data_IF_125554623022
#
_entry.id   IF_125554623022
#
_cell.length_a   1.000
_cell.length_b   1.000
_cell.length_c   1.000
_cell.angle_alpha   90.00
_cell.angle_beta   90.00
_cell.angle_gamma   90.00
#
_symmetry.space_group_name_H-M   'P 1'
#
loop_
_entity.id
_entity.type
_entity.pdbx_description
1 polymer ?
#
# COMPACT_ATOMS: atom_id res chain seq x y z
N UNK A 1 -18.95 30.97 -24.16
CA UNK A 1 -17.57 30.96 -23.07
C UNK A 1 -18.87 30.84 -22.13
N UNK A 2 -17.95 29.13 -20.64
CA UNK A 2 -18.91 28.48 -19.73
C UNK A 2 -18.88 26.92 -19.98
N UNK A 3 -17.77 26.12 -19.97
CA UNK A 3 -16.86 25.76 -18.85
C UNK A 3 -16.29 24.42 -18.86
N UNK A 4 -15.63 23.84 -19.79
CA UNK A 4 -15.54 22.48 -19.38
C UNK A 4 -14.16 22.67 -18.53
N UNK A 5 -14.29 22.24 -17.52
CA UNK A 5 -13.61 21.89 -16.02
C UNK A 5 -13.65 20.48 -15.88
N UNK A 6 -13.43 19.55 -17.18
CA UNK A 6 -12.76 18.45 -16.57
C UNK A 6 -11.30 18.02 -16.00
N UNK A 7 -11.32 18.18 -14.65
CA UNK A 7 -9.55 17.77 -14.74
C UNK A 7 -9.54 16.48 -14.19
N UNK A 8 -9.62 15.69 -15.27
CA UNK A 8 -9.65 14.57 -15.06
C UNK A 8 -7.94 14.36 -14.75
N UNK A 9 -7.88 13.58 -13.09
CA UNK A 9 -6.47 13.27 -12.68
C UNK A 9 -5.65 12.21 -13.66
N UNK A 10 -4.15 13.30 -13.85
CA UNK A 10 -3.19 12.47 -14.70
C UNK A 10 -2.83 11.18 -14.62
N UNK A 11 -3.65 10.68 -13.57
CA UNK A 11 -3.15 9.12 -12.70
C UNK A 11 -4.53 8.65 -12.20
N UNK A 12 -4.36 7.30 -11.96
CA UNK A 12 -5.78 6.56 -11.68
C UNK A 12 -5.66 6.05 -10.00
N UNK A 13 -4.19 6.09 -9.37
CA UNK A 13 -4.08 6.05 -8.15
C UNK A 13 -2.18 6.22 -8.03
N UNK A 14 -2.15 6.08 -7.09
CA UNK A 14 -0.75 6.35 -5.76
C UNK A 14 -0.30 5.36 -5.45
N UNK A 15 1.07 5.06 -5.49
CA UNK A 15 1.37 3.40 -5.14
C UNK A 15 2.28 3.98 -4.04
N UNK A 16 2.80 3.86 -2.98
CA UNK A 16 3.98 3.68 -2.19
C UNK A 16 4.56 2.80 -1.79
N UNK A 17 5.59 2.06 -2.36
CA UNK A 17 6.34 0.90 -2.12
C UNK A 17 7.17 1.25 -0.89
N UNK A 18 7.18 0.88 0.49
CA UNK A 18 8.11 1.48 1.71
C UNK A 18 8.93 -0.04 2.44
N UNK A 19 10.07 0.36 2.57
CA UNK A 19 10.76 -0.64 3.31
C UNK A 19 11.13 0.04 4.73
N UNK A 20 10.61 -0.45 5.58
CA UNK A 20 10.76 0.01 6.86
C UNK A 20 11.49 -1.21 7.61
N UNK A 21 12.61 -0.51 8.40
CA UNK A 21 13.84 -1.37 9.09
C UNK A 21 13.96 -0.83 10.28
N UNK A 22 14.37 -1.92 11.49
CA UNK A 22 14.98 -1.81 12.37
C UNK A 22 13.64 -1.13 13.68
N UNK A 23 12.42 -2.01 12.86
CA UNK A 23 11.07 -2.14 13.63
C UNK A 23 11.48 -3.15 15.15
N UNK A 24 10.63 -2.85 15.93
CA UNK A 24 10.82 -3.91 16.93
C UNK A 24 9.98 -5.25 16.71
N UNK A 25 10.72 -6.43 16.63
CA UNK A 25 10.82 -7.91 16.33
C UNK A 25 8.80 -8.26 16.77
N UNK A 26 8.69 -7.61 18.35
CA UNK A 26 7.59 -8.10 18.43
C UNK A 26 6.00 -7.47 18.04
N UNK A 27 6.68 -6.40 17.43
CA UNK A 27 5.58 -6.15 16.81
C UNK A 27 5.29 -6.01 15.34
N UNK A 28 6.14 -7.17 14.86
CA UNK A 28 6.06 -7.60 13.40
C UNK A 28 5.78 -9.04 13.18
N UNK A 29 5.70 -9.56 14.61
CA UNK A 29 5.05 -10.93 14.91
C UNK A 29 3.64 -11.49 15.27
N UNK A 30 2.85 -10.16 15.41
CA UNK A 30 1.61 -10.07 15.65
C UNK A 30 0.76 -9.66 14.46
N UNK A 31 -0.66 -10.75 14.60
CA UNK A 31 -1.24 -10.74 13.58
C UNK A 31 -1.96 -9.63 14.05
N UNK A 32 -2.71 -9.48 15.02
CA UNK A 32 -3.64 -8.55 15.60
C UNK A 32 -3.29 -7.21 15.70
N UNK A 33 -1.66 -6.83 16.04
CA UNK A 33 -1.59 -5.99 16.07
C UNK A 33 -1.38 -5.56 14.62
N UNK A 34 -0.96 -6.21 13.74
CA UNK A 34 -0.55 -5.60 11.91
C UNK A 34 -1.99 -5.41 11.81
N UNK A 35 -2.92 -6.33 11.41
CA UNK A 35 -4.73 -5.72 11.37
C UNK A 35 -4.89 -4.76 11.79
N UNK A 36 -4.92 -4.75 13.23
CA UNK A 36 -5.33 -3.39 13.89
C UNK A 36 -4.63 -1.98 12.97
N UNK A 37 -2.92 -2.13 12.39
CA UNK A 37 -2.10 -1.15 12.19
C UNK A 37 -2.50 -0.62 11.10
N UNK A 38 -2.86 -1.85 9.58
CA UNK A 38 -2.78 -1.62 8.64
C UNK A 38 -4.79 -0.60 8.23
N UNK A 39 -5.98 -1.59 9.24
CA UNK A 39 -6.61 -0.69 8.79
C UNK A 39 -6.67 0.44 9.23
N UNK A 40 -6.05 0.86 10.49
CA UNK A 40 -5.93 2.76 10.70
C UNK A 40 -5.12 3.24 9.63
N UNK A 41 -4.01 2.57 9.14
CA UNK A 41 -3.78 3.18 7.90
C UNK A 41 -4.49 3.61 6.56
N UNK A 42 -5.48 2.62 6.46
CA UNK A 42 -6.69 2.40 5.45
C UNK A 42 -7.79 3.58 5.57
N UNK A 43 -8.10 3.65 6.94
CA UNK A 43 -8.89 4.83 7.42
C UNK A 43 -8.40 6.33 7.08
N UNK A 44 -6.56 6.35 7.70
CA UNK A 44 -6.26 7.24 7.60
C UNK A 44 -5.83 8.01 6.00
N UNK A 45 -5.46 6.89 5.40
CA UNK A 45 -5.75 7.07 3.80
C UNK A 45 -7.23 8.00 3.30
N UNK A 46 -8.17 7.74 3.68
CA UNK A 46 -9.30 8.11 3.58
C UNK A 46 -9.66 6.71 2.41
N UNK A 47 -9.55 5.37 2.61
CA UNK A 47 -9.84 4.51 1.76
C UNK A 47 -10.85 4.08 2.42
N UNK A 48 -11.81 3.48 1.77
CA UNK A 48 -12.88 2.42 2.27
C UNK A 48 -12.66 0.92 2.44
N UNK A 49 -12.65 0.39 3.12
CA UNK A 49 -11.83 -1.24 3.96
C UNK A 49 -13.11 -1.78 3.15
N UNK A 50 -13.00 -3.06 2.51
CA UNK A 50 -13.79 -3.82 2.16
C UNK A 50 -13.54 -5.34 2.85
N UNK A 51 -12.18 -5.41 3.21
CA UNK A 51 -12.09 -6.66 3.61
C UNK A 51 -10.42 -7.07 3.86
N UNK A 52 -9.84 -8.01 4.88
CA UNK A 52 -8.61 -8.23 4.91
C UNK A 52 -8.50 -9.80 5.14
N UNK A 53 -7.16 -9.70 5.35
CA UNK A 53 -6.45 -11.17 5.52
C UNK A 53 -4.93 -11.15 6.41
N UNK A 54 -4.64 -12.53 6.84
CA UNK A 54 -3.26 -12.05 7.22
C UNK A 54 -3.09 -13.87 7.32
N UNK A 55 -1.56 -14.01 7.56
CA UNK A 55 -1.42 -15.53 7.59
C UNK A 55 0.10 -15.15 8.22
N UNK A 56 0.43 -15.81 9.51
CA UNK A 56 1.32 -16.15 10.20
C UNK A 56 2.30 -17.32 9.91
N UNK A 57 3.43 -16.97 9.39
CA UNK A 57 4.40 -18.24 9.56
C UNK A 57 4.93 -18.55 10.49
N UNK A 58 5.68 -20.06 9.83
CA UNK A 58 6.41 -20.59 11.17
C UNK A 58 8.02 -20.39 10.92
N UNK A 59 8.92 -20.24 12.04
CA UNK A 59 8.85 -19.59 13.37
C UNK A 59 7.99 -18.26 13.42
N UNK A 60 8.69 -17.68 12.89
CA UNK A 60 7.76 -16.32 12.74
C UNK A 60 7.53 -15.54 11.71
N UNK A 61 6.97 -14.04 11.44
CA UNK A 61 6.42 -13.65 10.32
C UNK A 61 5.20 -13.45 10.08
N UNK A 62 4.76 -12.40 9.39
CA UNK A 62 3.67 -12.38 9.21
C UNK A 62 3.36 -11.88 7.57
N UNK A 63 2.39 -12.31 6.94
CA UNK A 63 1.94 -11.17 5.36
C UNK A 63 0.58 -11.27 5.65
N UNK A 64 0.21 -9.73 5.37
CA UNK A 64 -1.42 -9.62 5.64
C UNK A 64 -1.89 -8.64 4.32
N UNK A 65 -2.97 -8.16 4.11
CA UNK A 65 -3.37 -6.83 3.09
C UNK A 65 -4.82 -6.86 3.76
N UNK A 66 -4.84 -5.71 3.41
CA UNK A 66 -6.25 -5.18 3.69
C UNK A 66 -6.27 -4.79 2.12
N UNK A 67 -7.55 -5.28 1.80
CA UNK A 67 -8.46 -4.57 0.36
C UNK A 67 -9.01 -4.15 0.57
N UNK A 68 -9.12 -2.42 0.17
CA UNK A 68 -10.08 -1.58 -0.14
C UNK A 68 -10.41 -1.37 -1.36
N UNK A 69 -11.28 -0.06 -1.64
CA UNK A 69 -11.96 0.59 -2.56
C UNK A 69 -10.85 0.79 -4.15
N UNK A 70 -10.44 -0.37 -5.30
CA UNK A 70 -10.20 -0.18 -6.56
C UNK A 70 -8.57 -0.69 -6.00
N UNK A 71 -8.24 -0.83 -4.81
CA UNK A 71 -6.81 -0.90 -4.60
C UNK A 71 -6.44 -1.58 -3.71
N UNK A 72 -4.85 -1.45 -2.68
CA UNK A 72 -4.94 -2.25 -1.20
C UNK A 72 -3.77 -2.25 -0.38
N UNK A 73 -3.91 -1.91 0.64
CA UNK A 73 -2.28 -1.68 1.73
C UNK A 73 -2.16 -3.71 2.02
N UNK A 74 -0.64 -3.75 2.04
CA UNK A 74 -0.05 -4.84 2.09
C UNK A 74 1.17 -4.89 3.13
N UNK A 75 1.56 -6.00 3.86
CA UNK A 75 2.29 -6.35 4.43
C UNK A 75 3.50 -7.41 4.30
N UNK A 76 4.49 -7.71 4.84
CA UNK A 76 5.22 -8.33 4.63
C UNK A 76 6.80 -8.12 5.97
N UNK A 77 6.35 -9.14 6.48
CA UNK A 77 7.49 -8.83 7.86
C UNK A 77 8.35 -9.86 8.30
N UNK A 78 9.68 -9.69 8.57
CA UNK A 78 10.83 -10.64 8.65
C UNK A 78 11.28 -10.07 10.21
N UNK A 79 10.65 -10.54 11.31
CA UNK A 79 11.41 -10.26 12.50
C UNK A 79 12.41 -10.11 12.99
N UNK A 80 13.00 -11.66 12.61
CA UNK A 80 14.54 -11.77 13.00
C UNK A 80 15.48 -10.79 12.62
N UNK A 81 15.15 -9.82 11.20
CA UNK A 81 15.88 -8.47 10.53
C UNK A 81 14.88 -7.46 11.07
N UNK A 82 14.40 -7.28 12.29
CA UNK A 82 13.17 -6.06 12.51
C UNK A 82 12.95 -5.36 11.03
N UNK A 83 12.33 -5.96 9.86
CA UNK A 83 12.06 -5.57 8.55
C UNK A 83 10.82 -5.73 8.30
N UNK A 84 10.21 -4.68 7.73
CA UNK A 84 9.18 -4.89 6.96
C UNK A 84 8.83 -4.63 5.47
N UNK A 85 8.60 -4.92 4.72
CA UNK A 85 8.01 -4.42 3.38
C UNK A 85 6.38 -4.16 3.31
N UNK A 86 6.00 -2.85 3.07
CA UNK A 86 5.12 -2.34 2.43
C UNK A 86 4.58 -1.92 1.18
N UNK A 87 2.79 -2.10 1.51
CA UNK A 87 2.59 -1.46 0.21
C UNK A 87 1.46 -0.54 0.42
N UNK A 88 1.48 0.67 0.29
CA UNK A 88 0.03 1.29 0.14
C UNK A 88 -0.37 2.43 -1.37
N UNK A 89 -1.69 1.44 -1.44
CA UNK A 89 -1.93 1.69 -3.03
C UNK A 89 -3.24 2.32 -2.93
N UNK A 90 -3.12 3.21 -3.28
CA UNK A 90 -5.11 4.20 -3.16
C UNK A 90 -5.12 4.41 -4.52
N UNK A 91 -6.55 4.37 -4.91
CA UNK A 91 -7.32 5.16 -5.93
C UNK A 91 -7.83 6.29 -5.99
N UNK A 92 -8.50 7.26 -6.73
CA UNK A 92 -9.06 8.59 -6.61
C UNK A 92 -8.44 9.56 -5.85
N UNK A 93 -8.96 10.88 -6.33
CA UNK A 93 -8.13 11.96 -6.03
C UNK A 93 -8.63 12.38 -4.12
N UNK A 94 -9.16 11.98 -3.88
CA UNK A 94 -9.67 12.43 -2.23
C UNK A 94 -8.86 11.56 -1.39
N UNK A 95 -7.92 10.31 -1.71
CA UNK A 95 -7.37 9.33 -1.05
C UNK A 95 -6.01 10.04 -1.13
N UNK A 96 -5.12 9.60 0.12
CA UNK A 96 -3.60 9.99 0.49
C UNK A 96 -2.75 8.78 1.33
N UNK A 97 -1.70 8.26 0.36
CA UNK A 97 -1.40 6.80 0.86
C UNK A 97 -0.27 7.47 2.38
N UNK A 98 0.16 9.08 2.06
CA UNK A 98 1.14 9.51 3.18
C UNK A 98 0.65 9.40 4.23
N UNK A 99 -0.73 9.58 4.74
CA UNK A 99 -1.37 9.76 5.55
C UNK A 99 -1.49 7.91 6.44
N UNK A 100 -1.77 7.14 5.59
CA UNK A 100 -1.47 5.36 5.78
C UNK A 100 0.05 5.64 6.19
N UNK A 101 1.08 6.28 5.77
CA UNK A 101 2.28 5.81 5.83
C UNK A 101 2.74 6.35 7.08
N UNK A 102 1.76 7.29 7.76
CA UNK A 102 2.56 8.15 9.22
C UNK A 102 1.56 7.60 10.42
N UNK A 103 0.73 6.84 9.89
CA UNK A 103 0.58 5.87 10.60
C UNK A 103 0.89 4.55 11.16
N UNK A 104 1.53 3.87 9.65
CA UNK A 104 2.49 2.74 9.93
C UNK A 104 3.92 3.05 10.73
N UNK A 105 4.45 4.51 10.30
CA UNK A 105 5.35 4.38 11.12
C UNK A 105 5.64 5.25 13.00
N UNK A 106 4.03 6.13 13.15
CA UNK A 106 3.71 5.94 14.32
C UNK A 106 3.84 4.44 14.96
N UNK A 107 3.02 3.36 14.66
CA UNK A 107 2.88 1.98 15.07
C UNK A 107 4.25 1.39 15.08
N UNK A 108 4.62 1.01 13.67
CA UNK A 108 5.38 -0.15 13.70
C UNK A 108 7.05 0.90 14.42
N UNK A 109 7.13 2.00 14.56
CA UNK A 109 8.56 2.56 14.75
C UNK A 109 10.04 2.23 14.23
N UNK A 110 9.79 2.38 12.78
CA UNK A 110 10.95 2.19 12.30
C UNK A 110 12.62 3.03 12.67
N UNK A 111 13.46 2.67 12.52
CA UNK A 111 14.49 3.58 13.11
C UNK A 111 14.72 4.50 11.95
N UNK A 112 14.42 3.36 10.43
CA UNK A 112 15.13 3.75 9.04
C UNK A 112 13.38 3.39 8.23
N UNK A 113 13.34 4.24 7.27
CA UNK A 113 12.21 4.23 6.02
C UNK A 113 13.20 4.57 4.95
N UNK A 114 12.62 3.57 3.54
CA UNK A 114 12.78 4.04 2.36
C UNK A 114 11.94 4.34 1.57
N UNK A 115 11.25 4.75 0.70
CA UNK A 115 10.21 5.07 0.50
C UNK A 115 10.14 5.15 -1.46
N UNK A 116 9.66 4.53 -1.91
CA UNK A 116 9.20 4.75 -3.97
C UNK A 116 7.46 4.94 -4.13
N UNK A 117 7.59 6.29 -4.47
CA UNK A 117 6.53 6.66 -4.94
C UNK A 117 6.41 6.30 -6.72
N UNK A 118 5.10 5.53 -6.59
CA UNK A 118 5.10 4.71 -8.26
C UNK A 118 3.19 5.65 -8.83
N UNK A 119 2.91 6.76 -9.54
CA UNK A 119 1.86 6.80 -9.80
C UNK A 119 1.46 5.69 -10.93
N UNK A 120 0.19 5.44 -10.63
CA UNK A 120 -0.70 4.29 -11.43
C UNK A 120 -1.61 4.55 -12.42
N UNK A 121 -1.52 4.17 -13.56
CA UNK A 121 -2.36 4.55 -14.69
C UNK A 121 -2.57 5.92 -15.26
N UNK A 122 -0.84 6.03 -15.21
CA UNK A 122 -0.75 8.08 -15.92
C UNK A 122 -1.03 7.57 -17.38
N UNK A 123 -1.70 8.74 -18.11
CA UNK A 123 -2.04 9.44 -19.48
C UNK A 123 -2.82 7.83 -20.06
N UNK A 124 -3.50 7.30 -19.35
CA UNK A 124 -3.69 5.89 -20.11
C UNK A 124 -5.55 5.79 -21.17
N UNK A 125 -5.07 7.48 -21.88
CA UNK A 125 -5.97 7.83 -22.77
C UNK A 125 -4.88 7.98 -24.40
N UNK A 126 -3.40 8.01 -24.01
CA UNK A 126 -2.59 8.02 -25.02
C UNK A 126 -1.39 6.71 -25.12
N UNK A 127 -2.22 6.05 -24.42
CA UNK A 127 -1.13 4.45 -24.69
C UNK A 127 -1.91 3.73 -25.93
N UNK A 128 -1.33 3.59 -26.88
CA UNK A 128 -1.44 2.51 -27.70
C UNK A 128 -1.35 1.21 -27.55
N UNK A 129 -2.25 0.70 -27.34
CA UNK A 129 -2.52 -1.02 -26.82
C UNK A 129 -1.12 -1.73 -27.40
N UNK A 130 -0.12 -2.33 -27.10
CA UNK A 130 0.75 -3.24 -28.09
C UNK A 130 -0.07 -4.30 -27.96
N UNK A 131 0.12 -5.19 -29.15
CA UNK A 131 -0.48 -6.46 -28.96
C UNK A 131 -0.32 -7.29 -28.18
N UNK A 132 -0.72 -7.77 -27.89
CA UNK A 132 -0.52 -9.02 -27.34
C UNK A 132 0.84 -10.03 -27.27
N UNK A 133 2.00 -9.81 -26.75
CA UNK A 133 2.96 -10.94 -27.62
C UNK A 133 2.84 -12.24 -27.44
N UNK A 134 2.68 -12.85 -27.83
CA UNK A 134 1.82 -14.40 -28.58
C UNK A 134 3.34 -15.04 -27.65
N UNK A 135 3.06 -15.32 -26.40
CA UNK A 135 4.77 -16.37 -25.91
C UNK A 135 4.07 -17.30 -26.46
N UNK A 136 4.54 -17.94 -27.30
CA UNK A 136 4.55 -19.84 -28.42
C UNK A 136 4.62 -20.44 -27.24
N UNK A 137 4.28 -21.65 -26.82
CA UNK A 137 4.76 -22.61 -25.73
C UNK A 137 6.07 -23.05 -26.16
#
# INVERSE_FOLDING_TARGET
MTGEKFKVGLRLGRHIVIELMDCPPELLDSIEFLKKTLREAAIASNSTVISDYFYKFKPQGVSGFVLIAESHISIHTWPEYGYAAVDIYTCGNDTDPWKGLEVLTKRLKPKRLLISEIERGVDMQKIKVCEPVTVTA
#
